data_IF_133022884302
#
_entry.id   IF_133022884302
#
_cell.length_a   1.000
_cell.length_b   1.000
_cell.length_c   1.000
_cell.angle_alpha   90.00
_cell.angle_beta   90.00
_cell.angle_gamma   90.00
#
_symmetry.space_group_name_H-M   'P 1'
#
loop_
_entity.id
_entity.type
_entity.pdbx_description
1 polymer ?
#
# COMPACT_ATOMS: atom_id res chain seq x y z
N UNK A 1 -18.76 13.08 0.52
CA UNK A 1 -17.95 13.89 -0.32
C UNK A 1 -16.63 12.80 -0.11
N UNK A 2 -16.05 12.20 -1.29
CA UNK A 2 -15.04 11.25 -1.28
C UNK A 2 -13.81 12.15 -0.56
N UNK A 3 -13.07 11.68 0.39
CA UNK A 3 -11.97 12.32 0.86
C UNK A 3 -10.91 12.31 -0.03
N UNK A 4 -9.80 13.17 0.10
CA UNK A 4 -8.91 13.51 -1.02
C UNK A 4 -8.62 11.49 -1.25
N UNK A 5 -7.91 11.67 -2.61
CA UNK A 5 -7.92 10.14 -2.95
C UNK A 5 -5.80 10.05 -2.58
N UNK A 6 -6.07 9.45 -1.52
CA UNK A 6 -4.39 8.46 -0.78
C UNK A 6 -3.78 7.93 -1.57
N UNK A 7 -3.10 8.18 -1.94
CA UNK A 7 -1.62 7.44 -2.78
C UNK A 7 -1.34 6.65 -1.60
N UNK A 8 -1.33 5.17 -1.94
CA UNK A 8 0.07 4.91 -1.14
C UNK A 8 1.06 4.15 -2.06
N UNK A 9 2.39 3.85 -1.15
CA UNK A 9 3.40 3.06 -2.24
C UNK A 9 3.44 2.26 -1.64
N UNK A 10 4.16 0.82 -2.34
CA UNK A 10 4.66 -0.36 -1.93
C UNK A 10 6.46 -0.10 -1.82
N UNK A 11 6.95 -0.80 -1.04
CA UNK A 11 8.55 -0.82 -0.90
C UNK A 11 8.64 -1.15 -2.51
N UNK A 12 8.53 -1.49 -3.30
CA UNK A 12 8.96 -1.70 -4.58
C UNK A 12 9.00 -0.33 -4.70
N UNK A 13 7.87 0.15 -5.22
CA UNK A 13 7.98 2.01 -5.27
C UNK A 13 6.70 2.24 -6.75
N UNK A 14 5.61 0.98 -6.39
CA UNK A 14 4.52 0.97 -6.76
C UNK A 14 3.38 1.92 -6.24
N UNK A 15 3.15 3.34 -6.63
CA UNK A 15 2.05 3.70 -6.44
C UNK A 15 0.24 3.32 -6.63
N UNK A 16 -0.29 2.81 -5.57
CA UNK A 16 -1.61 2.32 -5.10
C UNK A 16 -2.71 3.40 -4.89
N UNK A 17 -3.71 3.51 -6.02
CA UNK A 17 -4.77 3.94 -5.47
C UNK A 17 -5.94 3.00 -5.08
N UNK A 18 -6.85 3.22 -3.85
CA UNK A 18 -7.27 2.05 -3.34
C UNK A 18 -8.82 2.23 -2.98
N UNK A 19 -9.82 1.75 -3.76
CA UNK A 19 -11.62 1.67 -2.82
C UNK A 19 -12.02 0.62 -2.93
N UNK A 20 -11.85 1.10 -1.19
CA UNK A 20 -12.68 0.08 -0.39
C UNK A 20 -14.21 0.16 -0.72
N UNK A 21 -15.14 -1.37 -1.00
CA UNK A 21 -16.51 -1.30 -0.98
C UNK A 21 -17.13 -1.61 0.49
N UNK A 22 -16.67 -1.15 1.83
CA UNK A 22 -17.57 -0.75 2.83
C UNK A 22 -18.94 -1.29 3.04
N UNK A 23 -19.06 -1.90 4.08
CA UNK A 23 -18.70 -2.83 5.11
C UNK A 23 -18.05 -4.06 4.95
N UNK A 24 -17.38 -4.95 5.92
CA UNK A 24 -16.95 -6.62 5.90
C UNK A 24 -18.51 -7.09 5.53
N UNK A 25 -18.14 -8.18 5.18
CA UNK A 25 -19.42 -9.03 4.96
C UNK A 25 -19.09 -10.61 5.12
N UNK A 26 -20.01 -10.94 6.16
CA UNK A 26 -19.95 -12.79 5.91
C UNK A 26 -19.92 -13.42 4.64
N UNK A 27 -19.10 -14.39 4.19
CA UNK A 27 -19.15 -15.48 3.15
C UNK A 27 -19.91 -16.16 2.76
N UNK A 28 -20.69 -15.85 2.04
CA UNK A 28 -22.40 -16.80 1.43
C UNK A 28 -21.73 -18.33 1.55
N UNK A 29 -20.66 -18.87 1.09
CA UNK A 29 -20.28 -19.85 0.91
C UNK A 29 -19.89 -20.78 1.88
N UNK A 30 -20.21 -20.67 3.28
CA UNK A 30 -20.18 -21.84 3.70
C UNK A 30 -18.68 -21.56 4.46
N UNK A 31 -18.11 -20.57 4.56
CA UNK A 31 -16.24 -20.22 4.61
C UNK A 31 -16.59 -19.36 6.15
N UNK A 32 -15.83 -19.85 7.85
CA UNK A 32 -15.58 -18.96 8.76
C UNK A 32 -14.35 -17.56 8.27
N UNK A 33 -15.38 -16.67 6.97
CA UNK A 33 -14.35 -15.50 7.14
C UNK A 33 -15.57 -14.38 6.37
N UNK A 34 -14.47 -13.19 6.79
CA UNK A 34 -15.80 -12.15 6.03
C UNK A 34 -14.84 -11.33 5.28
N UNK A 35 -15.49 -10.66 4.15
CA UNK A 35 -15.07 -10.20 2.85
C UNK A 35 -14.98 -8.93 2.86
N UNK A 36 -13.86 -8.23 2.61
CA UNK A 36 -13.84 -6.83 2.07
C UNK A 36 -13.82 -6.38 0.75
N UNK A 37 -14.75 -6.07 0.01
CA UNK A 37 -13.93 -6.02 -1.67
C UNK A 37 -13.45 -4.67 -1.62
N UNK A 38 -12.37 -4.74 -2.58
CA UNK A 38 -11.77 -3.24 -3.32
C UNK A 38 -11.43 -3.58 -4.49
N UNK A 39 -11.04 -2.37 -5.16
CA UNK A 39 -10.43 -2.16 -6.45
C UNK A 39 -8.98 -1.17 -5.85
N UNK A 40 -7.60 -2.29 -6.82
CA UNK A 40 -6.33 -1.50 -6.36
C UNK A 40 -6.23 -1.02 -7.80
N UNK A 41 -5.99 0.43 -8.06
CA UNK A 41 -6.08 1.03 -9.38
C UNK A 41 -4.03 1.06 -9.14
N UNK A 42 -3.29 0.68 -10.18
CA UNK A 42 -1.84 0.90 -10.31
C UNK A 42 -1.85 2.32 -10.66
N UNK A 43 -1.65 3.31 -9.64
CA UNK A 43 -1.10 4.44 -10.27
C UNK A 43 -0.37 4.67 -11.37
N UNK A 44 -0.31 5.55 -11.94
CA UNK A 44 0.67 5.99 -13.03
C UNK A 44 0.60 5.04 -14.25
N UNK A 45 -0.33 4.03 -13.99
CA UNK A 45 -1.03 2.90 -15.38
C UNK A 45 -2.03 3.78 -16.33
N UNK A 46 -2.20 3.24 -17.42
CA UNK A 46 -3.13 3.80 -18.39
C UNK A 46 -4.23 2.52 -17.93
N UNK A 47 -4.60 2.65 -17.16
CA UNK A 47 -5.78 2.40 -15.98
C UNK A 47 -5.85 0.86 -15.48
N UNK A 48 -4.69 0.56 -15.25
CA UNK A 48 -4.63 -1.00 -14.90
C UNK A 48 -5.08 -1.20 -13.04
N UNK A 49 -5.73 -2.33 -12.86
CA UNK A 49 -5.95 -2.23 -11.72
C UNK A 49 -6.06 -4.13 -11.25
N UNK A 50 -6.47 -4.19 -10.25
CA UNK A 50 -6.67 -5.51 -9.27
C UNK A 50 -7.97 -5.83 -8.68
N UNK A 51 -8.91 -5.74 -9.16
CA UNK A 51 -10.58 -5.89 -8.21
C UNK A 51 -9.74 -7.47 -7.32
N UNK A 52 -10.21 -7.33 -6.25
CA UNK A 52 -9.89 -8.17 -4.56
C UNK A 52 -10.69 -8.54 -3.81
N UNK A 53 -11.13 -9.31 -3.50
CA UNK A 53 -11.73 -9.74 -1.90
C UNK A 53 -10.63 -9.72 -0.85
N UNK A 54 -10.70 -9.03 -0.26
CA UNK A 54 -10.05 -9.11 0.72
C UNK A 54 -10.58 -10.16 2.23
N UNK A 55 -10.02 -11.51 2.53
CA UNK A 55 -10.73 -12.09 3.08
C UNK A 55 -10.18 -12.38 4.48
N UNK A 56 -10.90 -11.65 5.36
CA UNK A 56 -10.75 -12.07 7.01
C UNK A 56 -10.75 -13.15 7.74
N UNK A 57 -9.97 -13.93 8.22
CA UNK A 57 -10.35 -14.76 9.01
C UNK A 57 -10.83 -14.79 10.49
N UNK A 58 -11.43 -15.88 10.88
CA UNK A 58 -11.98 -15.95 12.25
C UNK A 58 -11.02 -15.45 12.87
N UNK A 59 -9.91 -16.32 12.99
CA UNK A 59 -8.36 -15.59 14.02
C UNK A 59 -8.37 -14.36 14.45
N UNK A 60 -8.09 -13.23 13.03
CA UNK A 60 -7.82 -12.18 12.95
C UNK A 60 -8.61 -11.37 13.49
N UNK A 61 -10.17 -12.21 13.15
CA UNK A 61 -11.49 -11.25 13.57
C UNK A 61 -11.43 -10.45 15.13
N UNK A 62 -10.89 -12.14 15.75
CA UNK A 62 -10.67 -12.20 17.97
C UNK A 62 -10.03 -10.92 17.85
N UNK A 63 -8.93 -10.36 17.53
CA UNK A 63 -8.26 -9.54 18.04
C UNK A 63 -8.17 -8.19 17.36
N UNK A 64 -9.33 -8.15 16.50
CA UNK A 64 -9.32 -6.91 15.77
C UNK A 64 -10.63 -6.37 17.18
N UNK A 65 -10.63 -4.94 17.32
CA UNK A 65 -11.56 -3.91 18.51
C UNK A 65 -12.72 -3.96 17.28
N UNK A 66 -12.85 -3.52 16.25
CA UNK A 66 -13.99 -3.50 15.19
C UNK A 66 -13.86 -4.14 13.88
N UNK A 67 -14.66 -4.29 12.98
CA UNK A 67 -14.21 -4.23 11.27
C UNK A 67 -14.86 -3.23 10.77
N UNK A 68 -14.64 -2.28 11.24
CA UNK A 68 -15.28 -0.88 11.22
C UNK A 68 -13.78 -0.09 10.63
N UNK A 69 -14.03 0.90 9.33
CA UNK A 69 -12.66 1.14 9.08
C UNK A 69 -11.78 1.80 9.74
N UNK A 70 -12.38 2.32 10.60
CA UNK A 70 -10.91 3.30 11.53
C UNK A 70 -10.09 2.61 12.50
N UNK A 71 -10.63 1.08 12.57
CA UNK A 71 -10.21 -0.20 13.28
C UNK A 71 -8.66 -0.86 12.29
N UNK A 72 -9.39 -1.04 11.16
CA UNK A 72 -8.79 -2.31 10.37
C UNK A 72 -8.37 -1.83 8.94
N UNK A 73 -8.77 -0.44 8.39
CA UNK A 73 -8.25 0.11 6.99
C UNK A 73 -6.58 0.36 6.95
N UNK A 74 -5.94 0.55 7.87
CA UNK A 74 -4.49 0.48 7.49
C UNK A 74 -4.05 -0.70 7.63
N UNK A 75 -3.83 -1.38 8.22
CA UNK A 75 -3.74 -2.93 7.95
C UNK A 75 -4.15 -3.69 6.83
N UNK A 76 -5.50 -3.39 6.30
CA UNK A 76 -5.68 -4.10 4.77
C UNK A 76 -5.10 -3.26 3.71
N UNK A 77 -5.34 -2.40 4.10
CA UNK A 77 -4.11 -1.28 3.17
C UNK A 77 -2.45 -1.55 3.28
N UNK A 78 -2.16 -2.38 4.06
CA UNK A 78 -0.78 -2.63 3.95
C UNK A 78 -0.32 -4.71 3.53
N UNK A 79 -1.18 -4.97 4.13
CA UNK A 79 -1.77 -6.38 3.53
C UNK A 79 -1.89 -6.51 2.02
N UNK A 80 -2.77 -5.25 1.52
CA UNK A 80 -2.59 -5.35 -0.26
C UNK A 80 -1.18 -4.65 -0.84
N UNK A 81 -0.58 -3.93 -0.02
CA UNK A 81 0.76 -3.59 -0.07
C UNK A 81 1.69 -4.62 -0.15
N UNK A 82 1.98 -5.41 1.10
CA UNK A 82 2.30 -6.66 0.98
C UNK A 82 2.49 -7.92 -0.13
N UNK A 83 1.18 -7.81 -0.57
CA UNK A 83 0.71 -8.70 -1.42
C UNK A 83 0.88 -8.26 -2.96
N UNK A 84 1.08 -7.21 -3.41
CA UNK A 84 1.91 -6.50 -4.58
C UNK A 84 3.68 -6.58 -4.74
N UNK A 85 4.37 -5.98 -3.22
CA UNK A 85 5.64 -6.57 -3.28
C UNK A 85 6.13 -7.90 -3.44
N UNK A 86 5.09 -8.49 -3.10
CA UNK A 86 5.10 -10.47 -3.22
C UNK A 86 4.84 -11.03 -4.60
N UNK A 87 4.46 -9.74 -5.32
CA UNK A 87 3.88 -10.00 -6.71
C UNK A 87 3.01 -11.07 -7.10
N UNK A 88 2.15 -10.78 -5.82
CA UNK A 88 0.81 -11.98 -6.07
C UNK A 88 -0.76 -11.38 -6.57
N UNK A 89 -0.32 -9.74 -6.62
CA UNK A 89 -1.81 -9.22 -7.32
C UNK A 89 -0.75 -9.06 -8.61
N UNK A 90 -2.02 -9.33 -9.95
CA UNK A 90 -1.66 -9.16 -11.42
C UNK A 90 -2.79 -7.73 -11.62
N UNK A 91 -2.03 -6.92 -12.03
CA UNK A 91 -2.90 -5.30 -12.71
C UNK A 91 -2.79 -5.59 -14.30
N UNK A 92 -4.34 -5.80 -14.22
CA UNK A 92 -4.93 -5.90 -15.67
C UNK A 92 -5.83 -4.65 -16.28
N UNK A 93 -6.49 -4.55 -17.33
CA UNK A 93 -7.66 -3.58 -17.69
C UNK A 93 -8.95 -4.49 -17.40
N UNK A 94 -9.22 -5.53 -17.39
CA UNK A 94 -10.43 -6.07 -16.59
C UNK A 94 -9.73 -7.13 -16.24
N UNK A 95 -9.82 -7.12 -15.08
CA UNK A 95 -9.42 -8.32 -14.14
C UNK A 95 -10.76 -8.93 -12.94
N UNK A 96 -11.02 -10.25 -12.84
CA UNK A 96 -11.42 -10.91 -12.38
C UNK A 96 -11.26 -10.78 -10.85
N UNK A 97 -12.22 -10.97 -9.22
CA UNK A 97 -11.98 -10.93 -8.25
C UNK A 97 -10.90 -11.39 -7.64
N UNK A 98 -9.81 -11.55 -7.25
CA UNK A 98 -8.89 -11.88 -6.72
C UNK A 98 -8.77 -12.18 -5.23
N UNK A 99 -8.42 -13.45 -4.80
CA UNK A 99 -8.98 -13.78 -3.56
C UNK A 99 -7.60 -13.11 -2.85
N UNK A 100 -7.29 -12.12 -1.79
CA UNK A 100 -6.45 -11.74 -0.76
C UNK A 100 -6.77 -12.35 0.75
N UNK A 101 -5.84 -12.74 1.31
CA UNK A 101 -5.57 -13.80 2.89
C UNK A 101 -5.10 -12.60 3.69
N UNK A 102 -6.56 -12.00 4.52
CA UNK A 102 -5.99 -11.35 5.67
C UNK A 102 -5.97 -11.83 7.02
N UNK A 103 -4.86 -12.41 7.17
CA UNK A 103 -4.91 -13.62 8.11
C UNK A 103 -3.57 -13.39 9.31
N UNK A 104 -3.44 -14.55 9.99
CA UNK A 104 -2.65 -14.84 10.96
C UNK A 104 -0.47 -14.21 10.65
N UNK A 105 -0.62 -14.52 9.13
CA UNK A 105 0.67 -13.88 8.62
C UNK A 105 0.45 -12.83 8.56
N UNK A 106 -0.22 -11.67 9.12
CA UNK A 106 0.41 -10.30 8.90
C UNK A 106 0.44 -9.67 10.80
N UNK A 107 -0.31 -10.81 11.73
CA UNK A 107 -0.22 -10.16 13.02
C UNK A 107 0.71 -11.11 13.87
N UNK A 108 1.72 -10.69 14.80
CA UNK A 108 2.54 -11.77 15.67
C UNK A 108 1.14 -11.77 16.92
N UNK A 109 0.67 -12.32 17.18
CA UNK A 109 0.13 -13.15 18.39
C UNK A 109 0.95 -13.13 19.59
N UNK A 110 1.96 -13.61 19.30
CA UNK A 110 2.97 -13.27 20.60
C UNK A 110 3.24 -11.92 21.01
N UNK A 111 3.66 -10.52 20.66
CA UNK A 111 3.67 -9.74 20.50
C UNK A 111 2.62 -8.54 20.11
N UNK A 112 1.09 -8.93 20.33
CA UNK A 112 -0.37 -8.45 19.99
C UNK A 112 -0.19 -7.16 18.93
N UNK A 113 0.95 -7.86 18.07
CA UNK A 113 1.08 -6.46 16.48
C UNK A 113 1.00 -6.53 15.14
N UNK A 114 0.53 -6.18 14.22
CA UNK A 114 0.65 -6.22 13.10
C UNK A 114 2.52 -6.16 12.37
N UNK A 115 2.75 -6.98 11.81
CA UNK A 115 3.65 -7.15 11.15
C UNK A 115 3.45 -7.51 9.55
N UNK A 116 4.30 -6.07 9.01
CA UNK A 116 4.31 -6.91 7.45
C UNK A 116 5.61 -6.33 6.46
N UNK A 117 6.73 -6.08 7.44
CA UNK A 117 8.30 -5.84 7.16
C UNK A 117 8.92 -5.09 7.98
N UNK A 118 9.88 -5.08 8.82
CA UNK A 118 10.89 -4.21 9.54
C UNK A 118 11.48 -3.56 8.02
N UNK A 119 11.53 -2.27 8.07
CA UNK A 119 12.86 -1.33 7.34
C UNK A 119 13.63 -0.61 8.26
N UNK A 120 14.53 -0.57 7.57
CA UNK A 120 15.70 0.49 7.90
C UNK A 120 15.36 2.24 8.19
N UNK A 121 16.31 3.04 8.52
CA UNK A 121 15.59 4.05 8.00
C UNK A 121 15.98 4.95 6.62
N UNK A 122 16.72 3.96 5.93
CA UNK A 122 17.12 4.29 4.44
C UNK A 122 16.16 4.20 3.39
N UNK A 123 15.27 2.50 3.28
CA UNK A 123 14.28 2.26 2.54
C UNK A 123 12.64 3.28 3.32
N UNK A 124 12.91 3.42 4.34
CA UNK A 124 12.01 4.43 4.88
C UNK A 124 12.05 5.62 4.63
N UNK A 125 13.35 6.47 4.42
CA UNK A 125 13.38 7.52 3.79
C UNK A 125 12.88 7.18 2.52
N UNK A 126 12.97 6.16 1.53
CA UNK A 126 13.08 6.00 0.22
C UNK A 126 11.17 6.15 0.15
N UNK A 127 10.56 5.07 0.90
CA UNK A 127 8.99 4.95 0.79
C UNK A 127 8.78 6.37 1.01
N UNK A 128 8.93 7.43 2.19
CA UNK A 128 8.31 8.76 2.28
C UNK A 128 8.73 9.65 0.61
N UNK A 129 9.83 9.48 0.74
CA UNK A 129 10.15 10.72 -0.78
C UNK A 129 9.48 9.97 -1.84
N UNK A 130 9.34 8.90 -2.39
CA UNK A 130 8.20 8.02 -3.38
C UNK A 130 7.09 8.54 -3.21
N UNK A 131 6.41 8.73 -1.72
CA UNK A 131 4.71 8.86 -1.67
C UNK A 131 4.85 10.11 -1.90
N UNK A 132 5.79 10.94 -1.44
CA UNK A 132 5.85 12.53 -2.09
C UNK A 132 5.69 12.62 -3.31
N UNK A 133 6.35 11.87 -3.84
CA UNK A 133 6.20 12.07 -5.42
C UNK A 133 5.32 11.85 -5.93
N UNK A 134 4.73 10.36 -6.12
CA UNK A 134 3.65 10.15 -6.31
C UNK A 134 2.47 10.63 -6.05
N UNK A 135 2.15 11.11 -4.94
CA UNK A 135 0.74 11.70 -3.90
C UNK A 135 1.11 12.97 -5.12
N UNK A 136 2.14 14.14 -5.25
CA UNK A 136 1.89 15.21 -5.92
C UNK A 136 1.92 15.19 -7.43
N UNK A 137 2.64 13.92 -8.15
CA UNK A 137 2.12 13.89 -9.77
C UNK A 137 0.79 13.52 -10.17
N UNK A 138 0.44 12.31 -8.76
CA UNK A 138 -1.10 11.65 -8.89
C UNK A 138 -2.56 12.51 -9.04
N UNK A 139 -2.29 13.08 -7.09
CA UNK A 139 -3.11 14.07 -7.36
C UNK A 139 -3.30 15.37 -6.59
N UNK A 140 -1.46 15.52 -6.34
CA UNK A 140 -1.61 17.16 -6.56
C UNK A 140 -1.65 17.26 -4.71
N UNK A 141 -1.56 18.57 -4.25
CA UNK A 141 -1.38 18.79 -2.78
C UNK A 141 -0.83 18.47 -2.04
N UNK A 142 -0.88 18.65 -0.56
CA UNK A 142 0.17 18.46 0.15
C UNK A 142 -0.15 17.07 1.14
N UNK A 143 0.94 16.15 1.49
CA UNK A 143 0.94 14.56 1.75
C UNK A 143 1.16 14.31 2.98
N UNK A 144 -0.15 13.93 3.92
CA UNK A 144 0.55 13.28 5.22
C UNK A 144 1.21 12.18 5.27
N UNK A 145 2.18 12.59 6.13
CA UNK A 145 3.20 11.96 6.02
C UNK A 145 3.30 11.42 7.43
N UNK A 146 2.34 11.45 8.57
CA UNK A 146 1.78 11.19 9.70
C UNK A 146 1.08 9.66 9.75
N UNK A 147 0.69 9.51 8.18
CA UNK A 147 -0.37 8.69 8.72
C UNK A 147 0.20 6.98 9.25
N UNK A 148 -0.29 7.10 10.08
CA UNK A 148 -0.47 5.50 11.19
C UNK A 148 -0.03 4.08 10.46
N UNK A 149 -0.65 3.75 8.88
CA UNK A 149 0.01 3.06 8.34
C UNK A 149 0.74 3.06 7.29
N UNK A 150 1.32 3.99 7.42
CA UNK A 150 2.82 4.25 6.83
C UNK A 150 3.57 3.33 8.13
N UNK A 151 3.80 4.33 8.98
CA UNK A 151 4.33 3.65 10.33
C UNK A 151 4.32 2.25 10.54
N UNK A 152 3.09 1.19 10.48
CA UNK A 152 2.47 0.35 10.34
C UNK A 152 3.45 -0.28 9.50
N UNK A 153 3.72 -0.34 8.10
CA UNK A 153 3.75 -0.88 6.95
C UNK A 153 5.14 -1.79 6.87
N UNK A 154 5.95 -0.62 7.70
CA UNK A 154 7.58 -0.33 7.81
C UNK A 154 7.99 -1.22 9.11
N UNK A 155 6.82 -1.08 10.23
CA UNK A 155 7.21 -1.86 11.92
C UNK A 155 7.95 -0.48 12.04
N UNK A 156 7.31 0.68 12.14
CA UNK A 156 8.07 1.51 12.94
C UNK A 156 7.29 2.40 13.86
N UNK A 157 7.57 3.59 14.17
CA UNK A 157 6.27 4.86 14.87
C UNK A 157 6.38 5.79 14.01
N UNK A 158 4.70 6.71 14.09
CA UNK A 158 4.72 7.97 13.78
C UNK A 158 5.86 8.83 13.56
N UNK A 159 5.93 8.92 14.96
CA UNK A 159 7.38 10.01 15.53
C UNK A 159 8.97 9.22 14.79
N UNK A 160 8.80 8.37 14.33
CA UNK A 160 10.13 7.82 13.99
C UNK A 160 10.11 8.40 12.57
N UNK A 161 8.70 7.88 11.60
CA UNK A 161 8.82 8.27 10.60
C UNK A 161 8.51 10.01 10.21
N UNK A 162 8.28 10.78 10.86
CA UNK A 162 8.35 12.02 11.03
C UNK A 162 9.80 12.76 11.45
N UNK A 163 10.74 12.06 12.40
CA UNK A 163 11.72 12.15 12.20
C UNK A 163 12.74 12.08 10.65
N UNK A 164 12.34 11.50 10.21
CA UNK A 164 12.92 10.61 8.74
C UNK A 164 12.70 11.59 7.63
N UNK A 165 11.14 12.41 8.05
CA UNK A 165 10.80 13.71 7.10
C UNK A 165 11.59 14.76 7.43
N UNK A 166 11.92 14.88 8.31
CA UNK A 166 12.27 16.20 9.35
C UNK A 166 13.66 16.48 8.15
N UNK A 167 14.22 15.35 8.13
CA UNK A 167 15.96 15.11 7.92
C UNK A 167 15.68 15.09 6.25
N UNK A 168 14.59 14.53 5.41
CA UNK A 168 14.36 14.99 4.10
C UNK A 168 14.21 16.67 3.92
N UNK A 169 13.33 16.61 4.38
CA UNK A 169 13.63 18.42 4.29
C UNK A 169 14.36 18.97 4.38
N UNK A 170 15.11 19.26 5.42
CA UNK A 170 16.19 19.56 5.98
C UNK A 170 17.72 19.40 4.60
N UNK A 171 17.47 18.05 3.80
CA UNK A 171 17.93 18.12 2.78
C UNK A 171 18.12 18.88 1.48
N UNK A 172 16.89 19.48 1.49
CA UNK A 172 16.28 20.40 0.35
C UNK A 172 15.53 19.54 -0.28
N UNK A 173 14.92 18.21 -0.09
CA UNK A 173 14.26 17.46 -1.21
C UNK A 173 12.82 17.62 -0.87
N UNK A 174 11.75 17.89 0.23
CA UNK A 174 10.75 18.64 -0.18
C UNK A 174 10.78 19.51 1.12
N UNK A 175 9.07 19.83 1.00
CA UNK A 175 9.09 20.91 2.65
C UNK A 175 7.90 20.54 3.52
N UNK A 176 8.30 19.92 4.66
CA UNK A 176 7.25 19.46 5.75
C UNK A 176 6.65 21.02 7.06
N UNK A 177 5.99 20.74 6.84
CA UNK A 177 4.93 21.65 7.85
C UNK A 177 3.87 20.46 8.55
N UNK A 178 4.89 20.53 9.94
CA UNK A 178 4.05 19.33 10.99
C UNK A 178 3.82 18.27 10.33
N UNK A 179 3.10 17.56 9.63
CA UNK A 179 2.90 15.55 9.45
C UNK A 179 2.50 16.20 8.01
N UNK A 180 3.11 17.00 7.52
CA UNK A 180 2.12 17.33 5.79
C UNK A 180 3.48 17.79 5.35
N UNK A 181 3.65 16.64 4.05
CA UNK A 181 4.55 17.00 3.23
C UNK A 181 4.28 17.39 2.13
N UNK A 182 5.10 18.22 1.21
CA UNK A 182 4.74 18.97 -0.23
C UNK A 182 6.44 18.28 -1.52
N UNK A 183 5.96 18.30 -2.57
CA UNK A 183 7.04 17.91 -3.34
C UNK A 183 7.56 19.13 -3.91
N UNK A 184 8.77 19.78 -3.48
CA UNK A 184 9.46 20.88 -4.53
C UNK A 184 10.11 20.69 -5.84
N UNK A 185 10.85 21.74 -6.28
CA UNK A 185 11.54 21.13 -6.99
C UNK A 185 12.38 20.50 -7.64
N UNK A 186 13.47 20.48 -6.52
CA UNK A 186 14.70 19.48 -6.33
C UNK A 186 13.93 18.06 -6.54
N UNK A 187 12.61 17.46 -5.83
CA UNK A 187 12.08 16.36 -5.90
C UNK A 187 11.16 15.98 -7.38
N UNK A 188 10.67 17.23 -7.80
CA UNK A 188 10.32 16.85 -9.07
C UNK A 188 11.01 16.78 -10.17
N UNK A 189 12.33 17.19 -10.24
CA UNK A 189 13.22 16.73 -10.96
C UNK A 189 13.71 15.52 -10.88
N UNK A 190 13.83 14.55 -10.17
CA UNK A 190 13.77 13.64 -9.85
C UNK A 190 13.06 12.92 -10.75
N UNK A 191 12.49 12.84 -11.54
CA UNK A 191 10.77 12.28 -12.04
C UNK A 191 11.23 10.85 -12.69
N UNK A 192 12.36 11.45 -13.71
CA UNK A 192 12.58 9.83 -14.99
C UNK A 192 13.11 8.98 -13.93
N UNK A 193 14.28 9.62 -12.78
CA UNK A 193 14.28 8.21 -11.48
C UNK A 193 13.17 7.28 -11.05
N UNK A 194 12.18 7.97 -10.58
CA UNK A 194 11.16 7.53 -10.16
C UNK A 194 10.52 6.61 -11.13
N UNK A 195 10.26 7.48 -12.63
CA UNK A 195 9.34 6.23 -13.52
C UNK A 195 10.23 5.04 -14.02
N UNK A 196 11.39 5.21 -13.99
CA UNK A 196 12.36 4.03 -14.08
C UNK A 196 12.69 2.81 -12.94
N UNK A 197 12.14 3.16 -11.89
CA UNK A 197 12.16 2.72 -10.76
C UNK A 197 10.54 1.63 -10.78
N UNK A 198 9.10 2.62 -11.52
CA UNK A 198 8.34 1.77 -11.46
C UNK A 198 8.61 1.23 -12.73
N UNK A 199 8.90 1.28 -13.54
CA UNK A 199 8.34 0.59 -14.78
C UNK A 199 9.61 -0.87 -14.38
N UNK A 200 10.42 -0.43 -13.74
CA UNK A 200 11.45 -1.61 -13.47
C UNK A 200 10.54 -3.14 -12.42
N UNK A 201 10.16 -1.98 -11.02
CA UNK A 201 9.53 -2.85 -10.58
C UNK A 201 7.99 -3.71 -11.03
N UNK A 202 7.22 -2.55 -12.25
CA UNK A 202 6.35 -3.18 -12.56
C UNK A 202 6.73 -4.27 -13.24
N UNK A 203 7.47 -4.13 -14.03
CA UNK A 203 8.23 -5.76 -15.25
C UNK A 203 8.37 -6.63 -14.52
N UNK A 204 9.11 -6.76 -13.58
CA UNK A 204 9.01 -7.42 -12.53
C UNK A 204 8.18 -8.28 -11.96
N UNK A 205 7.22 -7.79 -11.77
CA UNK A 205 5.44 -8.01 -11.38
C UNK A 205 5.17 -8.77 -12.60
N UNK A 206 5.16 -7.84 -13.99
CA UNK A 206 4.23 -8.67 -14.89
C UNK A 206 5.20 -9.90 -15.32
N UNK A 207 6.59 -10.04 -15.25
CA UNK A 207 7.11 -11.20 -16.07
C UNK A 207 6.76 -12.89 -14.56
N UNK A 208 6.55 -12.52 -13.60
CA UNK A 208 5.95 -13.12 -12.74
C UNK A 208 4.80 -13.77 -13.15
N UNK A 209 3.65 -12.86 -13.94
CA UNK A 209 2.50 -13.63 -13.69
C UNK A 209 2.22 -14.41 -15.08
N UNK A 210 3.27 -13.56 -16.46
CA UNK A 210 3.47 -14.28 -17.64
C UNK A 210 3.65 -15.88 -17.83
N UNK A 211 4.83 -16.07 -16.63
CA UNK A 211 5.46 -17.25 -16.59
C UNK A 211 4.26 -18.05 -15.83
N UNK A 212 3.58 -18.12 -14.62
CA UNK A 212 2.79 -18.55 -14.24
C UNK A 212 1.59 -18.77 -15.22
N UNK A 213 0.71 -18.20 -15.78
CA UNK A 213 0.44 -18.47 -16.79
C UNK A 213 0.17 -19.10 -17.88
N UNK A 214 1.79 -19.30 -18.25
CA UNK A 214 2.29 -19.83 -19.41
C UNK A 214 2.80 -21.43 -18.38
N UNK A 215 2.61 -21.41 -17.43
CA UNK A 215 2.73 -22.81 -16.89
C UNK A 215 1.05 -23.16 -16.88
N UNK A 216 -0.14 -22.72 -16.41
CA UNK A 216 -1.35 -22.84 -16.38
C UNK A 216 -1.85 -23.69 -17.32
N UNK A 217 -1.16 -23.16 -18.87
CA UNK A 217 -1.69 -22.83 -20.37
C UNK A 217 -1.29 -24.52 -20.65
N UNK A 218 -0.25 -25.05 -20.12
CA UNK A 218 0.22 -26.37 -20.67
C UNK A 218 -0.07 -27.78 -19.96
#
# INVERSE_FOLDING_TARGET
MSGPSSVYVTLSGLPLLIEFKWPFHSSTAGADFWVLHADVKLGNSEGLHAPVAVNLSATVREVLPSMEPKDVEGPVINALRKEVDRRQLEFVKSGKLVPVQFSSRYYDFKRNKWVFGKASDEPIATLITRKVFWHSRLSGGNVWVGDPAEALYVESTVPHILKIARGLAESGLMTLEGEWASANASLMAQAERFEAEFKAAFGELDKKHAFEDGVRNR
#
